data_IF_884207426025
#
_entry.id   IF_884207426025
#
_cell.length_a   1.000
_cell.length_b   1.000
_cell.length_c   1.000
_cell.angle_alpha   90.00
_cell.angle_beta   90.00
_cell.angle_gamma   90.00
#
_symmetry.space_group_name_H-M   'P 1'
#
loop_
_entity.id
_entity.type
_entity.pdbx_description
1 polymer ?
#
# COMPACT_ATOMS: atom_id res chain seq x y z
N UNK A 1 -5.13 16.93 4.09
CA UNK A 1 -4.21 18.24 5.10
C UNK A 1 -3.88 18.34 6.11
N UNK A 2 -2.70 17.53 6.83
CA UNK A 2 -2.13 18.28 8.27
C UNK A 2 -0.82 18.36 8.46
N UNK A 3 -0.85 19.00 9.62
CA UNK A 3 0.41 19.53 10.46
C UNK A 3 0.45 18.26 11.82
N UNK A 4 1.64 17.49 11.62
CA UNK A 4 2.00 17.07 12.90
C UNK A 4 2.94 17.48 13.19
N UNK A 5 2.66 17.93 14.53
CA UNK A 5 3.91 18.06 16.06
C UNK A 5 4.31 17.32 16.53
N UNK A 6 5.55 16.42 17.27
CA UNK A 6 5.97 16.15 18.31
C UNK A 6 6.18 16.88 19.83
N UNK A 7 5.96 15.28 20.55
CA UNK A 7 6.22 16.26 21.63
C UNK A 7 7.99 17.30 21.49
N UNK A 8 8.43 16.88 21.33
CA UNK A 8 10.00 17.33 20.73
C UNK A 8 10.17 18.42 19.92
N UNK A 9 8.60 19.11 19.36
CA UNK A 9 8.76 20.10 18.58
C UNK A 9 9.25 19.75 17.14
N UNK A 10 9.10 18.65 16.91
CA UNK A 10 9.34 18.01 15.37
C UNK A 10 8.11 18.44 14.10
N UNK A 11 8.11 18.88 13.18
CA UNK A 11 6.86 19.55 12.32
C UNK A 11 7.22 18.57 11.51
N UNK A 12 5.90 17.90 11.07
CA UNK A 12 5.79 17.29 9.55
C UNK A 12 4.66 17.71 9.13
N UNK A 13 4.75 18.41 7.70
CA UNK A 13 3.30 18.14 6.89
C UNK A 13 3.04 16.83 5.85
N UNK A 14 1.54 16.78 6.30
CA UNK A 14 1.23 15.17 5.19
C UNK A 14 0.13 15.65 4.84
N UNK A 15 -0.10 15.29 3.45
CA UNK A 15 -0.95 15.25 2.59
C UNK A 15 -1.44 13.87 1.85
N UNK A 16 -2.55 13.26 2.35
CA UNK A 16 -3.24 12.10 1.82
C UNK A 16 -4.53 12.38 0.87
N UNK A 17 -4.18 11.64 -0.64
CA UNK A 17 -5.23 11.87 -1.72
C UNK A 17 -5.48 10.29 -2.12
N UNK A 18 -6.53 9.79 -2.13
CA UNK A 18 -7.11 8.88 -2.80
C UNK A 18 -8.47 8.86 -3.79
N UNK A 19 -8.02 7.90 -5.05
CA UNK A 19 -8.47 8.30 -6.17
C UNK A 19 -9.20 6.92 -6.89
N UNK A 20 -10.54 6.56 -6.65
CA UNK A 20 -10.46 5.49 -7.27
C UNK A 20 -10.59 5.61 -9.15
N UNK A 21 -9.86 5.07 -9.74
CA UNK A 21 -9.56 4.71 -11.55
C UNK A 21 -10.85 4.19 -11.93
N UNK A 22 -11.21 5.83 -12.42
CA UNK A 22 -12.60 5.92 -13.15
C UNK A 22 -12.56 4.51 -14.46
N UNK A 23 -11.28 4.10 -15.10
CA UNK A 23 -11.36 3.81 -16.58
C UNK A 23 -10.71 2.55 -16.23
N UNK A 24 -10.50 2.52 -14.58
CA UNK A 24 -9.46 0.77 -14.85
C UNK A 24 -10.72 0.61 -13.46
N UNK A 25 -11.79 -0.30 -13.49
CA UNK A 25 -12.61 -1.04 -12.52
C UNK A 25 -11.49 -1.94 -11.94
N UNK A 26 -11.85 -1.67 -10.17
CA UNK A 26 -11.14 -2.12 -9.09
C UNK A 26 -9.55 -2.34 -9.06
N UNK A 27 -9.34 -0.59 -9.26
CA UNK A 27 -8.18 -0.06 -9.28
C UNK A 27 -8.20 0.94 -8.30
N UNK A 28 -7.31 1.45 -7.02
CA UNK A 28 -7.32 2.41 -6.72
C UNK A 28 -5.72 2.87 -6.49
N UNK A 29 -5.36 4.26 -6.39
CA UNK A 29 -4.52 5.17 -6.23
C UNK A 29 -4.33 5.87 -5.05
N UNK A 30 -3.40 5.55 -4.15
CA UNK A 30 -3.19 6.53 -3.11
C UNK A 30 -1.96 7.12 -3.12
N UNK A 31 -2.19 8.47 -3.21
CA UNK A 31 -1.00 9.26 -3.30
C UNK A 31 -0.58 9.86 -1.50
N UNK A 32 0.75 10.05 -0.86
CA UNK A 32 0.54 10.27 0.52
C UNK A 32 2.28 11.35 0.46
N UNK A 33 2.37 12.09 0.51
CA UNK A 33 2.79 13.00 0.74
C UNK A 33 3.48 13.22 2.39
N UNK A 34 4.86 12.98 2.88
CA UNK A 34 5.45 13.98 4.16
C UNK A 34 6.35 15.33 3.61
N UNK A 35 6.14 16.31 4.22
CA UNK A 35 7.36 17.06 3.83
C UNK A 35 7.76 17.33 5.67
N UNK A 36 9.58 17.73 5.15
CA UNK A 36 9.98 18.34 6.56
C UNK A 36 9.53 19.54 6.70
N UNK A 37 9.33 19.93 7.78
CA UNK A 37 9.43 21.17 8.50
C UNK A 37 10.75 21.84 8.82
N UNK A 38 11.31 21.22 9.80
CA UNK A 38 11.90 21.33 10.82
C UNK A 38 13.14 20.29 11.83
N UNK A 39 12.53 18.83 10.75
CA UNK A 39 12.98 17.82 11.55
C UNK A 39 14.06 17.00 10.18
N UNK A 40 14.96 16.70 10.96
CA UNK A 40 16.46 16.04 10.30
C UNK A 40 16.34 14.41 10.72
N UNK A 41 16.40 13.84 10.28
CA UNK A 41 16.66 12.18 11.19
C UNK A 41 15.91 10.99 10.06
N UNK A 42 15.53 9.93 10.43
CA UNK A 42 15.02 8.93 9.76
C UNK A 42 13.64 8.95 9.72
N UNK A 43 13.06 9.00 8.73
CA UNK A 43 11.43 8.33 8.40
C UNK A 43 11.24 7.39 8.23
N UNK A 44 10.50 6.18 8.64
CA UNK A 44 10.02 5.24 8.47
C UNK A 44 8.76 5.72 7.45
N UNK A 45 8.05 4.67 6.58
CA UNK A 45 6.71 4.57 5.81
C UNK A 45 6.59 3.11 5.77
N UNK A 46 5.55 2.90 6.12
CA UNK A 46 4.82 1.53 6.24
C UNK A 46 3.84 1.56 4.73
N UNK A 47 3.86 0.85 4.23
CA UNK A 47 2.63 0.30 2.58
C UNK A 47 2.48 -0.94 2.78
N UNK A 48 0.90 -0.80 3.36
CA UNK A 48 0.33 -2.12 4.22
C UNK A 48 -0.72 -2.72 3.41
N UNK A 49 -1.38 -4.12 3.45
CA UNK A 49 -2.41 -4.59 2.79
C UNK A 49 -2.76 -5.06 4.35
N UNK A 50 -3.73 -4.92 4.71
CA UNK A 50 -4.32 -5.50 6.02
C UNK A 50 -5.65 -6.61 6.04
N UNK A 51 -5.51 -7.88 6.73
CA UNK A 51 -7.00 -8.27 6.19
C UNK A 51 -7.87 -7.90 7.43
N UNK A 52 -9.37 -8.05 7.11
CA UNK A 52 -10.50 -7.60 7.90
C UNK A 52 -10.18 -7.27 9.37
N UNK A 53 -10.56 -6.56 10.28
CA UNK A 53 -10.65 -6.63 11.63
C UNK A 53 -11.63 -8.29 12.17
N UNK A 54 -12.69 -8.24 11.36
CA UNK A 54 -13.72 -8.97 11.62
C UNK A 54 -12.55 -10.53 11.45
N UNK A 55 -11.54 -11.21 12.13
CA UNK A 55 -11.13 -12.47 11.77
C UNK A 55 -11.45 -13.34 11.69
N UNK A 56 -13.10 -13.51 11.88
CA UNK A 56 -14.09 -14.41 11.83
C UNK A 56 -14.53 -14.88 10.89
N UNK A 57 -14.58 -13.46 9.87
CA UNK A 57 -15.05 -13.54 8.47
C UNK A 57 -14.66 -13.58 7.20
N UNK A 58 -13.70 -13.13 7.44
CA UNK A 58 -12.33 -13.10 6.55
C UNK A 58 -10.97 -13.90 6.75
N UNK A 59 -10.28 -14.81 6.34
CA UNK A 59 -9.24 -15.62 6.38
C UNK A 59 -8.61 -15.50 5.27
N UNK A 60 -7.03 -15.97 5.29
CA UNK A 60 -5.75 -15.43 4.50
C UNK A 60 -6.09 -17.21 3.45
N UNK A 61 -6.31 -17.11 2.67
CA UNK A 61 -5.69 -18.39 1.71
C UNK A 61 -4.33 -18.43 1.41
N UNK A 62 -3.97 -17.39 0.92
CA UNK A 62 -2.27 -17.43 0.71
C UNK A 62 -1.91 -15.78 0.96
N UNK A 63 -0.66 -15.35 0.88
CA UNK A 63 -0.21 -14.35 0.40
C UNK A 63 1.33 -14.40 0.22
N UNK A 64 1.92 -13.36 -0.59
CA UNK A 64 3.22 -13.32 -1.58
C UNK A 64 3.48 -11.97 -1.21
N UNK A 65 4.85 -11.37 -0.97
CA UNK A 65 5.66 -10.47 -0.62
C UNK A 65 6.97 -10.87 -2.04
N UNK A 66 6.84 -9.81 -3.34
CA UNK A 66 7.65 -9.82 -4.34
C UNK A 66 8.28 -8.91 -3.71
N UNK A 67 9.08 -8.32 -4.71
CA UNK A 67 10.04 -7.42 -4.79
C UNK A 67 9.48 -5.42 -5.34
N UNK A 68 8.46 -5.80 -6.58
CA UNK A 68 7.77 -5.03 -7.07
C UNK A 68 6.58 -4.90 -6.42
N UNK A 69 5.73 -6.28 -6.03
CA UNK A 69 4.05 -6.19 -5.75
C UNK A 69 4.17 -7.01 -5.00
N UNK A 70 3.37 -7.00 -3.59
CA UNK A 70 2.69 -8.05 -3.32
C UNK A 70 0.94 -8.53 -3.29
N UNK A 71 0.68 -9.16 -2.87
CA UNK A 71 -0.47 -9.96 -2.91
C UNK A 71 -1.32 -10.66 -2.07
N UNK A 72 -2.68 -10.61 -1.30
CA UNK A 72 -3.31 -11.38 -0.66
C UNK A 72 -4.58 -11.89 -1.33
N UNK A 73 -4.91 -13.61 -1.35
CA UNK A 73 -5.86 -13.89 -1.71
C UNK A 73 -6.87 -13.96 -0.61
N UNK A 74 -7.73 -13.99 -0.06
CA UNK A 74 -8.40 -14.22 1.14
C UNK A 74 -10.03 -15.05 0.82
N UNK A 75 -10.51 -15.41 1.68
CA UNK A 75 -12.09 -16.20 1.78
C UNK A 75 -13.16 -14.99 2.33
N UNK A 76 -14.08 -15.30 2.71
CA UNK A 76 -15.37 -14.49 3.45
C UNK A 76 -15.81 -15.71 3.45
N UNK A 77 -16.15 -15.87 4.78
CA UNK A 77 -17.30 -16.70 5.12
C UNK A 77 -18.32 -16.13 5.89
N UNK A 78 -19.44 -16.81 5.60
CA UNK A 78 -20.26 -17.87 5.38
C UNK A 78 -20.28 -17.98 3.89
N UNK A 79 -20.43 -16.85 2.87
CA UNK A 79 -20.74 -16.55 1.51
C UNK A 79 -20.09 -17.67 0.42
N UNK A 80 -18.85 -17.96 0.88
CA UNK A 80 -17.86 -18.94 -0.30
C UNK A 80 -17.43 -17.48 -0.73
N UNK A 81 -17.15 -16.26 -0.86
CA UNK A 81 -16.47 -15.30 -2.22
C UNK A 81 -14.92 -15.04 -1.64
N UNK A 82 -14.58 -14.87 -2.77
CA UNK A 82 -12.89 -15.45 -2.55
C UNK A 82 -12.56 -13.66 -3.29
N UNK A 83 -11.82 -13.33 -2.65
CA UNK A 83 -10.97 -12.01 -2.84
C UNK A 83 -9.68 -12.02 -3.01
N UNK A 84 -9.17 -11.76 -4.20
CA UNK A 84 -7.74 -10.83 -4.53
C UNK A 84 -7.53 -9.48 -4.24
N UNK A 85 -6.33 -9.07 -3.29
CA UNK A 85 -5.81 -8.13 -3.21
C UNK A 85 -4.38 -7.88 -3.39
N UNK A 86 -4.51 -7.07 -4.74
CA UNK A 86 -3.07 -6.93 -5.04
C UNK A 86 -2.16 -5.52 -4.76
N UNK A 87 -0.84 -5.20 -4.16
CA UNK A 87 -0.42 -3.82 -4.35
C UNK A 87 0.93 -4.00 -4.63
N UNK A 88 0.90 -2.44 -5.35
CA UNK A 88 2.23 -1.93 -5.69
C UNK A 88 2.65 -0.65 -4.93
N UNK A 89 3.69 -0.04 -4.94
CA UNK A 89 4.53 0.99 -4.29
C UNK A 89 5.63 1.64 -4.66
N UNK A 90 5.32 2.67 -4.92
CA UNK A 90 6.98 3.66 -5.41
C UNK A 90 7.09 4.75 -4.49
N UNK A 91 8.55 4.74 -3.75
CA UNK A 91 8.45 6.00 -3.16
C UNK A 91 9.61 7.15 -3.91
N UNK A 92 8.90 8.26 -3.92
CA UNK A 92 10.00 9.43 -4.40
C UNK A 92 10.72 10.61 -3.18
N UNK A 93 12.06 10.67 -3.37
CA UNK A 93 12.44 11.98 -2.56
C UNK A 93 12.83 13.04 -3.37
N UNK A 94 11.94 14.49 -3.21
CA UNK A 94 12.11 15.33 -4.14
C UNK A 94 12.10 15.13 -5.55
N UNK A 95 10.83 14.31 -6.02
CA UNK A 95 10.63 13.64 -7.04
C UNK A 95 11.35 12.78 -8.02
N UNK A 96 12.74 12.30 -7.00
CA UNK A 96 13.47 11.28 -8.18
C UNK A 96 13.37 9.79 -7.23
N UNK A 97 12.84 9.43 -7.61
CA UNK A 97 12.83 7.60 -7.07
C UNK A 97 13.56 7.19 -6.45
N UNK A 98 12.95 6.56 -5.34
CA UNK A 98 14.18 6.20 -4.64
C UNK A 98 14.26 4.78 -4.51
N UNK A 99 15.51 4.55 -4.74
CA UNK A 99 15.92 2.76 -5.77
C UNK A 99 16.61 1.72 -4.24
N UNK A 100 16.51 2.00 -3.25
CA UNK A 100 16.39 1.07 -2.28
C UNK A 100 15.43 0.37 -2.08
N UNK A 101 15.40 -1.13 -1.88
CA UNK A 101 14.79 -2.42 -1.69
C UNK A 101 14.19 -1.67 -0.40
N UNK A 102 12.82 -2.07 -0.57
CA UNK A 102 11.75 -1.47 1.10
C UNK A 102 12.37 -3.25 1.59
N UNK A 103 11.97 -3.17 3.01
CA UNK A 103 11.84 -4.64 3.92
C UNK A 103 10.85 -5.10 3.24
N UNK A 104 10.44 -6.41 3.12
CA UNK A 104 9.22 -6.99 3.35
C UNK A 104 8.30 -7.33 4.30
N UNK A 105 7.79 -6.99 4.27
CA UNK A 105 6.62 -7.23 6.00
C UNK A 105 5.71 -8.62 5.41
N UNK A 106 5.82 -9.68 6.17
CA UNK A 106 4.92 -10.84 5.62
C UNK A 106 4.51 -11.30 6.72
N UNK A 107 2.95 -11.30 7.20
CA UNK A 107 2.59 -11.72 8.36
C UNK A 107 1.04 -12.39 8.11
N UNK A 108 0.86 -13.14 8.99
CA UNK A 108 -0.86 -14.03 8.50
C UNK A 108 -1.88 -12.82 8.72
N UNK A 109 -2.07 -11.75 8.98
CA UNK A 109 -3.45 -10.61 8.75
C UNK A 109 -2.16 -9.30 8.16
N UNK A 110 -1.11 -9.26 7.71
CA UNK A 110 -0.67 -8.46 7.06
C UNK A 110 0.10 -7.72 6.71
N UNK A 111 0.78 -7.82 4.80
CA UNK A 111 1.84 -8.15 4.10
C UNK A 111 2.35 -6.18 3.39
N UNK A 112 3.07 -6.34 3.42
CA UNK A 112 3.45 -5.06 2.78
C UNK A 112 5.21 -4.70 2.38
N UNK A 113 5.46 -3.42 2.54
CA UNK A 113 6.48 -2.76 2.70
C UNK A 113 6.72 -2.12 4.06
N UNK A 114 7.88 -1.89 4.08
CA UNK A 114 8.91 -0.81 5.02
C UNK A 114 9.79 0.21 4.67
N UNK A 115 9.70 1.09 4.53
CA UNK A 115 11.04 2.34 3.36
C UNK A 115 11.36 3.41 4.48
N UNK A 116 12.29 2.93 4.66
CA UNK A 116 12.98 3.72 5.56
C UNK A 116 13.87 5.12 4.71
N UNK A 117 13.78 6.03 4.82
CA UNK A 117 14.28 7.58 4.19
C UNK A 117 15.06 8.52 5.42
N UNK A 118 16.14 9.10 5.07
CA UNK A 118 16.91 10.01 6.16
C UNK A 118 16.19 11.29 5.29
N UNK A 119 15.70 12.33 5.89
CA UNK A 119 15.02 13.68 5.26
C UNK A 119 15.43 14.69 6.30
N UNK A 120 15.63 16.06 5.92
CA UNK A 120 16.22 17.40 6.48
C UNK A 120 14.86 18.42 6.62
N UNK A 121 14.63 19.15 7.05
CA UNK A 121 13.80 20.59 6.31
C UNK A 121 13.80 20.47 4.92
N UNK A 122 12.46 20.88 4.46
CA UNK A 122 12.88 21.03 3.11
C UNK A 122 12.07 19.81 2.52
N UNK A 123 12.96 18.82 2.71
CA UNK A 123 12.52 17.30 2.20
C UNK A 123 11.30 17.05 2.25
N UNK A 124 11.03 16.40 0.99
CA UNK A 124 9.32 15.56 0.88
C UNK A 124 9.79 14.19 0.06
N UNK A 125 8.66 13.79 1.29
CA UNK A 125 8.69 12.31 0.54
C UNK A 125 7.61 12.26 -0.08
N UNK A 126 7.28 11.06 -1.21
CA UNK A 126 5.74 10.60 -2.02
C UNK A 126 6.13 9.62 -2.44
N UNK A 127 4.77 8.92 -1.25
CA UNK A 127 4.55 7.13 -2.05
C UNK A 127 3.39 7.33 -2.49
N UNK A 128 4.03 6.39 -4.05
CA UNK A 128 2.26 6.41 -4.75
C UNK A 128 2.37 5.00 -4.59
N UNK A 129 1.43 4.52 -4.49
CA UNK A 129 0.29 3.39 -4.28
C UNK A 129 -0.85 2.76 -4.66
N UNK A 130 -0.68 1.73 -5.16
CA UNK A 130 -1.47 1.51 -6.35
C UNK A 130 -2.22 0.40 -6.07
N UNK A 131 -3.45 -0.04 -5.64
CA UNK A 131 -3.91 -1.42 -4.82
C UNK A 131 -4.98 -1.63 -5.89
N UNK A 132 -4.97 -3.16 -6.58
CA UNK A 132 -6.42 -3.51 -7.05
C UNK A 132 -6.93 -4.35 -6.60
N UNK A 133 -8.16 -4.79 -6.41
CA UNK A 133 -8.76 -5.61 -5.52
C UNK A 133 -9.94 -6.19 -6.72
N UNK A 134 -9.90 -7.41 -6.22
CA UNK A 134 -10.92 -8.33 -8.00
C UNK A 134 -11.74 -9.59 -6.86
N UNK A 135 -12.66 -9.83 -7.07
CA UNK A 135 -13.42 -10.85 -6.05
C UNK A 135 -14.19 -12.00 -7.43
N UNK A 136 -14.52 -13.24 -6.45
CA UNK A 136 -14.92 -14.80 -7.14
C UNK A 136 -16.53 -14.03 -7.94
N UNK A 137 -17.18 -13.11 -7.84
CA UNK A 137 -18.55 -12.51 -8.42
C UNK A 137 -18.27 -12.80 -10.05
N UNK A 138 -17.22 -11.36 -10.48
CA UNK A 138 -16.73 -11.00 -11.23
C UNK A 138 -15.53 -12.11 -12.13
N UNK A 139 -14.91 -12.75 -11.50
CA UNK A 139 -13.62 -13.39 -11.99
C UNK A 139 -13.44 -15.13 -11.80
N UNK A 140 -13.38 -15.91 -12.37
CA UNK A 140 -13.00 -17.17 -11.94
C UNK A 140 -12.11 -17.07 -10.90
N UNK A 141 -12.40 -18.20 -10.04
CA UNK A 141 -11.27 -18.45 -8.77
C UNK A 141 -9.88 -18.40 -9.00
N UNK A 142 -9.92 -19.32 -9.97
CA UNK A 142 -8.41 -20.00 -10.14
C UNK A 142 -7.64 -18.41 -11.02
N UNK A 143 -7.93 -17.53 -11.49
CA UNK A 143 -7.61 -16.64 -12.22
C UNK A 143 -7.38 -15.15 -11.36
N UNK A 144 -8.04 -14.90 -10.04
CA UNK A 144 -8.15 -13.87 -9.29
C UNK A 144 -6.99 -13.33 -8.94
N UNK A 145 -5.35 -14.15 -8.85
CA UNK A 145 -4.18 -13.39 -8.58
C UNK A 145 -4.19 -12.81 -10.18
N UNK A 146 -3.95 -13.59 -10.93
CA UNK A 146 -3.65 -13.04 -12.05
C UNK A 146 -4.39 -11.78 -12.54
N UNK A 147 -5.56 -11.29 -12.30
CA UNK A 147 -6.01 -10.64 -13.23
C UNK A 147 -6.06 -9.35 -11.21
N UNK A 148 -5.64 -9.47 -10.21
CA UNK A 148 -4.95 -8.71 -9.73
C UNK A 148 -3.61 -7.64 -10.01
N UNK A 149 -3.22 -8.79 -10.61
CA UNK A 149 -1.70 -8.38 -10.77
C UNK A 149 -1.81 -7.63 -12.31
N UNK A 150 -2.77 -8.21 -13.41
CA UNK A 150 -2.74 -7.25 -14.02
C UNK A 150 -3.30 -6.02 -14.11
N UNK A 151 -4.38 -5.93 -13.44
CA UNK A 151 -4.76 -4.31 -13.03
C UNK A 151 -3.81 -3.92 -12.53
N UNK A 152 -2.69 -4.00 -11.70
CA UNK A 152 -1.77 -3.04 -11.61
C UNK A 152 -0.76 -2.70 -12.48
N UNK A 153 -0.26 -3.79 -13.92
CA UNK A 153 0.57 -3.44 -14.87
C UNK A 153 0.04 -3.10 -15.97
N UNK A 154 -1.17 -3.32 -15.99
CA UNK A 154 -1.65 -3.05 -17.62
C UNK A 154 -2.07 -1.17 -17.89
N UNK A 155 -1.12 -0.42 -16.85
CA UNK A 155 -1.44 1.15 -17.25
C UNK A 155 -0.29 1.36 -17.61
#
# INVERSE_FOLDING_TARGET
HFVATSPKGHTLKVRAERQLMMDAKNLMQLVYEVQSVNYTGPITILSLLRGGEDADQWYSLMNHVGDDLCWRWMQLQPMNIQLCCAMSCQLKKNDKLVVQRPIKIEKQDVIGYSIAQRIKPGDKLTLCKKVAVVDSNDYAKDHLIDHAIRCLTNL
#
